data_IF_770250808888
#
_entry.id   IF_770250808888
#
_cell.length_a   1.000
_cell.length_b   1.000
_cell.length_c   1.000
_cell.angle_alpha   90.00
_cell.angle_beta   90.00
_cell.angle_gamma   90.00
#
_symmetry.space_group_name_H-M   'P 1'
#
loop_
_entity.id
_entity.type
_entity.pdbx_description
1 polymer ?
#
# COMPACT_ATOMS: atom_id res chain seq x y z
N UNK A 1 36.09 -22.38 4.65
CA UNK A 1 35.45 -21.26 5.43
C UNK A 1 35.14 -20.33 4.63
N UNK A 2 34.19 -20.63 3.52
CA UNK A 2 33.22 -19.71 2.52
C UNK A 2 32.31 -19.14 2.16
N UNK A 3 31.91 -20.65 2.08
CA UNK A 3 30.62 -20.96 1.89
C UNK A 3 29.31 -20.03 3.28
N UNK A 4 30.02 -20.31 4.32
CA UNK A 4 29.12 -19.07 4.91
C UNK A 4 28.81 -17.65 4.92
N UNK A 5 30.02 -17.19 4.10
CA UNK A 5 30.17 -15.73 3.66
C UNK A 5 29.49 -15.89 2.43
N UNK A 6 29.42 -16.66 1.33
CA UNK A 6 28.64 -16.85 0.40
C UNK A 6 27.10 -16.89 0.71
N UNK A 7 26.38 -17.65 1.79
CA UNK A 7 25.30 -18.04 1.97
C UNK A 7 24.75 -16.10 2.99
N UNK A 8 25.62 -15.63 3.87
CA UNK A 8 25.38 -14.51 4.57
C UNK A 8 25.34 -13.24 3.37
N UNK A 9 25.79 -12.74 2.43
CA UNK A 9 25.80 -12.00 1.24
C UNK A 9 24.29 -12.45 0.15
N UNK A 10 24.14 -13.22 0.32
CA UNK A 10 23.33 -14.01 -0.72
C UNK A 10 22.39 -13.38 0.34
N UNK A 11 22.22 -13.75 1.25
CA UNK A 11 20.72 -13.56 2.30
C UNK A 11 20.45 -11.57 2.33
N UNK A 12 21.83 -11.27 2.46
CA UNK A 12 21.65 -9.38 2.97
C UNK A 12 21.50 -8.89 1.62
N UNK A 13 22.22 -9.52 0.24
CA UNK A 13 21.16 -9.02 -0.78
C UNK A 13 20.00 -8.92 -1.00
N UNK A 14 19.21 -10.57 -1.05
CA UNK A 14 17.85 -10.64 -1.22
C UNK A 14 17.14 -9.89 0.06
N UNK A 15 17.82 -9.70 1.20
CA UNK A 15 16.99 -8.34 1.95
C UNK A 15 17.23 -7.23 1.40
N UNK A 16 18.40 -6.59 0.90
CA UNK A 16 18.28 -5.70 0.64
C UNK A 16 16.92 -5.19 -0.55
N UNK A 17 17.15 -5.92 -1.72
CA UNK A 17 15.84 -5.96 -2.92
C UNK A 17 14.28 -6.15 -2.13
N UNK A 18 14.28 -6.72 -0.87
CA UNK A 18 12.82 -7.13 -0.28
C UNK A 18 12.60 -5.65 0.14
N UNK A 19 13.55 -5.25 1.03
CA UNK A 19 13.63 -4.06 1.78
C UNK A 19 13.04 -2.73 0.58
N UNK A 20 14.16 -2.66 -0.72
CA UNK A 20 13.84 -1.26 -1.66
C UNK A 20 12.22 -1.73 -2.03
N UNK A 21 11.88 -2.91 -2.51
CA UNK A 21 10.39 -3.65 -2.78
C UNK A 21 9.48 -2.47 -2.03
N UNK A 22 9.67 -2.75 -0.30
CA UNK A 22 8.62 -2.82 0.52
C UNK A 22 8.97 -0.73 0.29
N UNK A 23 10.23 -0.67 0.48
CA UNK A 23 9.99 1.49 1.03
C UNK A 23 9.08 1.45 -0.78
N UNK A 24 9.58 1.15 -2.02
CA UNK A 24 8.84 1.67 -3.23
C UNK A 24 7.27 1.15 -2.82
N UNK A 25 6.69 0.62 -2.75
CA UNK A 25 4.90 0.29 -2.32
C UNK A 25 4.83 1.13 -1.26
N UNK A 26 5.63 1.46 -0.44
CA UNK A 26 4.45 2.01 0.86
C UNK A 26 4.97 3.50 0.43
N UNK A 27 6.14 3.91 -0.36
CA UNK A 27 6.02 5.09 -1.19
C UNK A 27 4.94 5.76 -2.10
N UNK A 28 4.65 4.20 -2.93
CA UNK A 28 3.46 4.32 -3.81
C UNK A 28 1.90 4.60 -3.11
N UNK A 29 1.76 3.44 -1.70
CA UNK A 29 0.83 3.67 -1.28
C UNK A 29 0.99 4.86 -0.40
N UNK A 30 1.70 6.01 0.09
CA UNK A 30 1.49 7.05 0.23
C UNK A 30 1.13 7.82 -0.86
N UNK A 31 1.55 8.40 -2.15
CA UNK A 31 1.06 8.56 -3.15
C UNK A 31 -0.49 9.07 -3.08
N UNK A 32 -1.07 7.34 -3.03
CA UNK A 32 -2.38 7.36 -2.86
C UNK A 32 -3.09 7.53 -2.02
N UNK A 33 -2.68 7.83 -0.56
CA UNK A 33 -3.11 8.03 1.01
C UNK A 33 -3.29 9.67 1.23
N UNK A 34 -2.36 10.18 -0.10
CA UNK A 34 -2.34 11.90 -0.14
C UNK A 34 -3.79 12.15 -0.51
N UNK A 35 -3.86 12.04 -1.71
CA UNK A 35 -5.28 12.10 -2.28
C UNK A 35 -6.56 11.47 -1.41
N UNK A 36 -6.37 10.47 -0.75
CA UNK A 36 -7.49 10.25 -0.06
C UNK A 36 -7.60 10.79 1.29
N UNK A 37 -6.31 11.46 2.23
CA UNK A 37 -6.60 12.39 3.17
C UNK A 37 -7.00 13.92 2.59
N UNK A 38 -6.37 14.49 1.36
CA UNK A 38 -7.17 15.49 1.06
C UNK A 38 -8.56 15.30 0.56
N UNK A 39 -9.24 14.34 0.44
CA UNK A 39 -10.60 13.95 0.14
C UNK A 39 -11.21 13.64 1.44
N UNK A 40 -10.61 13.30 2.26
CA UNK A 40 -11.02 13.45 3.99
C UNK A 40 -11.41 14.51 4.31
N UNK A 41 -10.04 15.37 4.24
CA UNK A 41 -9.95 16.44 5.30
C UNK A 41 -10.82 17.61 4.19
N UNK A 42 -11.46 17.40 2.78
CA UNK A 42 -12.33 17.98 2.00
C UNK A 42 -13.74 17.48 2.79
N UNK A 43 -14.02 16.04 3.12
CA UNK A 43 -15.27 15.89 4.15
C UNK A 43 -15.82 15.61 3.01
N UNK A 44 -15.65 14.17 2.16
CA UNK A 44 -16.69 13.77 1.55
C UNK A 44 -17.67 13.13 1.95
N UNK A 45 -18.75 13.72 2.47
CA UNK A 45 -19.86 13.38 3.23
C UNK A 45 -20.72 12.94 2.21
N UNK A 46 -20.12 11.26 2.20
CA UNK A 46 -21.11 10.51 2.43
C UNK A 46 -22.68 10.45 1.10
N UNK A 47 -22.49 11.03 -0.29
CA UNK A 47 -23.43 10.49 -1.28
C UNK A 47 -23.47 8.94 -1.50
N UNK A 48 -23.32 7.98 -0.68
CA UNK A 48 -24.09 6.76 -1.01
C UNK A 48 -25.16 6.87 -0.48
N UNK A 49 -26.01 8.03 -1.21
CA UNK A 49 -27.79 7.81 -1.65
C UNK A 49 -27.98 6.35 -1.18
N UNK A 50 -28.68 5.75 -0.30
CA UNK A 50 -29.18 4.62 -0.49
C UNK A 50 -30.18 4.82 -1.45
N UNK A 51 -29.78 3.76 -2.43
CA UNK A 51 -31.06 3.72 -3.98
C UNK A 51 -31.28 2.19 -3.32
N UNK A 52 -31.89 1.96 -2.17
CA UNK A 52 -32.73 1.33 -2.04
C UNK A 52 -33.97 1.79 -2.50
N UNK A 53 -34.38 1.90 -4.24
CA UNK A 53 -35.58 1.79 -4.06
C UNK A 53 -36.00 0.32 -4.78
N UNK A 54 -36.61 -0.51 -3.16
CA UNK A 54 -37.32 -1.77 -3.44
C UNK A 54 -38.68 -1.26 -3.88
N UNK A 55 -38.95 -0.90 -5.26
CA UNK A 55 -40.47 -0.71 -5.70
C UNK A 55 -40.82 -1.90 -5.70
N UNK A 56 -42.02 -2.11 -4.95
CA UNK A 56 -42.81 -2.95 -4.71
C UNK A 56 -43.77 -3.52 -5.77
N UNK A 57 -43.83 -4.82 -5.62
CA UNK A 57 -44.39 -5.56 -6.93
C UNK A 57 -46.13 -6.17 -6.11
#
# INVERSE_FOLDING_TARGET
>A
MTHAFYIGMSYATTGLVVLCLIAWVVMDGQARKRELKELEASGVRRKVKAVFTGDGK
#
